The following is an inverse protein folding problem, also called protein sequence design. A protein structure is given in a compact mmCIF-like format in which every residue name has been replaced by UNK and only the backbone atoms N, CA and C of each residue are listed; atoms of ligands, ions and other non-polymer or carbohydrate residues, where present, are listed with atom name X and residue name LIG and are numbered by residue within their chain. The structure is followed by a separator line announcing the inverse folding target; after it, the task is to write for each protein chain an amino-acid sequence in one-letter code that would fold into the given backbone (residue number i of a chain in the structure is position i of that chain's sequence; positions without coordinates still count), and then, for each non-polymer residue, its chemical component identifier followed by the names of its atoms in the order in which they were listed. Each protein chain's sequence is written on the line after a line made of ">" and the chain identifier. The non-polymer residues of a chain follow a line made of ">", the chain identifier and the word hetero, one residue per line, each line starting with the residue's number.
data_IF_394068551898
#
_entry.id   IF_394068551898
#
_cell.length_a   1.000
_cell.length_b   1.000
_cell.length_c   1.000
_cell.angle_alpha   90.00
_cell.angle_beta   90.00
_cell.angle_gamma   90.00
#
_symmetry.space_group_name_H-M   'P 1'
#
loop_
_entity.id
_entity.type
_entity.pdbx_description
1 polymer ?
#
# COMPACT_ATOMS: atom_id res chain seq x y z
N UNK A 1 -30.85 7.73 0.37
CA UNK A 1 -31.24 6.26 1.24
C UNK A 1 -30.82 6.50 2.45
N UNK A 2 -29.74 6.67 2.88
CA UNK A 2 -28.59 6.84 3.96
C UNK A 2 -29.38 7.98 4.63
N UNK A 3 -29.50 9.20 3.86
CA UNK A 3 -29.94 10.51 4.35
C UNK A 3 -31.42 10.82 4.78
N UNK A 4 -32.63 10.03 3.92
CA UNK A 4 -33.65 9.66 4.75
C UNK A 4 -33.55 9.20 5.81
N UNK A 5 -33.18 7.48 5.81
CA UNK A 5 -32.43 7.35 7.04
C UNK A 5 -32.34 7.92 8.54
N UNK A 6 -31.68 8.39 7.92
CA UNK A 6 -30.68 9.74 9.10
C UNK A 6 -31.77 10.74 9.49
N UNK A 7 -33.00 11.10 8.73
CA UNK A 7 -34.11 11.94 8.84
C UNK A 7 -34.86 11.44 9.92
N UNK A 8 -34.90 9.93 9.41
CA UNK A 8 -36.34 9.37 9.99
C UNK A 8 -35.99 9.05 11.26
N UNK A 9 -34.66 8.25 11.64
CA UNK A 9 -34.04 8.33 13.10
C UNK A 9 -33.92 9.55 14.07
N UNK A 10 -33.82 10.64 12.96
CA UNK A 10 -33.68 12.18 13.94
C UNK A 10 -35.03 12.14 14.43
N UNK A 11 -35.67 12.18 13.70
CA UNK A 11 -37.33 11.82 13.66
C UNK A 11 -38.24 11.49 15.00
N UNK A 12 -37.39 10.50 15.01
CA UNK A 12 -37.98 9.22 16.30
C UNK A 12 -37.37 8.91 17.17
N UNK A 13 -36.07 9.95 17.63
CA UNK A 13 -35.32 9.99 18.53
C UNK A 13 -34.06 8.75 18.73
N UNK A 14 -33.85 7.77 18.17
CA UNK A 14 -33.08 6.72 18.02
C UNK A 14 -31.77 6.72 17.31
N UNK A 15 -31.81 7.76 16.38
CA UNK A 15 -30.50 8.41 15.66
C UNK A 15 -29.23 8.21 16.77
N UNK A 16 -29.45 8.76 17.97
CA UNK A 16 -27.80 8.57 18.84
C UNK A 16 -27.40 7.21 19.45
N UNK A 17 -28.83 5.65 19.28
CA UNK A 17 -28.49 4.54 19.67
C UNK A 17 -27.59 4.25 18.43
N UNK A 18 -28.69 4.05 17.48
CA UNK A 18 -27.97 3.87 16.45
C UNK A 18 -26.51 4.36 15.92
N UNK A 19 -26.15 5.57 16.15
CA UNK A 19 -24.50 6.03 16.15
C UNK A 19 -23.59 5.00 17.09
N UNK A 20 -24.24 5.15 18.05
CA UNK A 20 -23.42 4.27 19.26
C UNK A 20 -23.23 2.65 18.95
N UNK A 21 -24.72 1.96 18.18
CA UNK A 21 -24.38 0.30 18.21
C UNK A 21 -23.08 0.77 16.48
N UNK A 22 -22.99 1.85 15.45
CA UNK A 22 -22.39 1.82 14.21
C UNK A 22 -21.10 1.85 15.16
N UNK A 23 -20.63 2.82 16.33
CA UNK A 23 -19.17 3.02 16.71
C UNK A 23 -19.27 1.18 17.28
N UNK A 24 -19.86 1.05 18.38
CA UNK A 24 -19.62 -0.28 18.73
C UNK A 24 -19.49 -1.80 17.73
N UNK A 25 -19.60 -1.67 16.55
CA UNK A 25 -19.69 -2.28 15.39
C UNK A 25 -18.40 -2.06 15.07
N UNK A 26 -18.17 -1.11 14.69
CA UNK A 26 -17.00 -1.17 13.93
C UNK A 26 -15.33 -1.02 14.52
N UNK A 27 -15.70 -0.57 16.09
CA UNK A 27 -14.93 -0.89 17.02
C UNK A 27 -14.32 -2.22 17.25
N UNK A 28 -15.50 -3.20 17.41
CA UNK A 28 -15.39 -5.12 17.23
C UNK A 28 -14.95 -5.21 16.05
N UNK A 29 -15.05 -4.40 15.00
CA UNK A 29 -14.52 -4.85 13.40
C UNK A 29 -13.03 -4.58 13.48
N UNK A 30 -12.60 -3.49 14.41
CA UNK A 30 -11.18 -3.38 13.89
C UNK A 30 -10.29 -4.32 15.04
N UNK A 31 -10.88 -4.50 16.18
CA UNK A 31 -10.46 -5.41 17.13
C UNK A 31 -9.82 -6.74 16.54
N UNK A 32 -10.98 -7.32 15.59
CA UNK A 32 -10.84 -8.61 15.21
C UNK A 32 -9.68 -8.47 14.04
N UNK A 33 -9.91 -7.26 13.59
CA UNK A 33 -8.57 -6.92 12.38
C UNK A 33 -7.51 -6.81 12.80
N UNK A 34 -6.89 -6.29 14.12
CA UNK A 34 -6.06 -6.10 14.81
C UNK A 34 -5.66 -7.45 15.21
N UNK A 35 -6.60 -8.70 15.68
CA UNK A 35 -6.29 -9.74 16.06
C UNK A 35 -5.77 -10.82 15.45
N UNK A 36 -6.32 -10.93 13.98
CA UNK A 36 -5.87 -11.31 12.68
C UNK A 36 -5.32 -10.86 11.83
N UNK A 37 -4.22 -10.08 12.25
CA UNK A 37 -3.78 -9.05 11.10
C UNK A 37 -2.61 -9.76 10.66
N UNK A 38 -1.85 -10.83 11.31
CA UNK A 38 -1.05 -11.93 11.03
C UNK A 38 -1.46 -13.53 11.13
N UNK A 39 -2.42 -13.13 10.00
CA UNK A 39 -3.03 -14.26 9.73
C UNK A 39 -2.91 -14.76 7.89
N UNK A 40 -4.01 -15.88 7.46
CA UNK A 40 -4.65 -15.73 5.99
C UNK A 40 -5.77 -15.15 5.56
N UNK A 41 -6.06 -14.23 6.36
CA UNK A 41 -7.25 -13.33 6.09
C UNK A 41 -7.15 -11.68 6.08
N UNK A 42 -5.74 -11.81 6.19
CA UNK A 42 -5.05 -10.48 5.89
C UNK A 42 -5.63 -9.98 4.66
N UNK A 43 -5.26 -10.50 3.33
CA UNK A 43 -5.76 -9.80 2.50
C UNK A 43 -7.29 -9.40 2.21
N UNK A 44 -8.44 -9.97 2.92
CA UNK A 44 -9.88 -10.22 3.10
C UNK A 44 -10.19 -9.07 4.02
N UNK A 45 -9.20 -8.32 5.37
CA UNK A 45 -9.05 -7.43 5.81
C UNK A 45 -8.78 -6.38 5.68
N UNK A 46 -8.02 -6.05 4.75
CA UNK A 46 -7.55 -4.76 3.76
C UNK A 46 -8.45 -4.39 2.78
N UNK A 47 -9.09 -5.84 2.15
CA UNK A 47 -10.16 -5.36 1.14
C UNK A 47 -11.44 -5.26 2.00
N UNK A 48 -11.76 -5.39 3.18
CA UNK A 48 -12.94 -5.15 4.02
C UNK A 48 -12.64 -3.84 4.15
N UNK A 49 -11.34 -3.15 5.04
CA UNK A 49 -11.56 -1.75 5.69
C UNK A 49 -10.85 -0.99 4.55
N UNK A 50 -10.89 -0.87 3.12
CA UNK A 50 -11.42 0.06 1.95
C UNK A 50 -12.23 0.23 2.18
N UNK A 51 -13.36 -1.08 2.13
CA UNK A 51 -14.87 -0.51 1.08
C UNK A 51 -15.51 0.13 2.61
N UNK A 52 -14.85 -0.07 3.72
CA UNK A 52 -15.17 0.75 5.32
C UNK A 52 -14.96 1.71 5.74
N UNK A 53 -14.22 2.11 4.70
CA UNK A 53 -13.45 3.54 5.27
C UNK A 53 -14.28 4.41 5.67
N UNK A 54 -15.42 5.12 4.82
CA UNK A 54 -16.61 6.09 4.85
C UNK A 54 -17.19 5.46 5.89
N UNK A 55 -17.41 4.76 6.75
CA UNK A 55 -18.23 4.48 8.35
C UNK A 55 -17.45 3.90 9.29
N UNK A 56 -16.07 3.88 8.89
CA UNK A 56 -15.30 4.22 10.10
C UNK A 56 -14.70 5.61 10.31
N UNK A 57 -14.62 6.25 9.60
CA UNK A 57 -14.50 7.91 9.61
C UNK A 57 -15.94 8.30 10.36
N UNK A 58 -17.01 8.02 9.82
CA UNK A 58 -18.26 8.35 10.46
C UNK A 58 -18.36 8.16 12.14
N UNK A 59 -17.60 6.62 12.12
CA UNK A 59 -17.44 6.27 13.49
C UNK A 59 -16.77 6.79 14.64
N UNK A 60 -15.73 7.31 14.14
CA UNK A 60 -14.14 8.17 15.08
C UNK A 60 -14.80 9.23 15.13
N UNK A 61 -15.61 10.41 13.78
CA UNK A 61 -16.65 11.64 13.60
C UNK A 61 -17.88 11.44 14.72
N UNK A 62 -17.66 10.41 15.34
CA UNK A 62 -18.96 10.20 16.43
C UNK A 62 -18.39 9.96 17.62
N UNK A 63 -17.33 9.33 17.90
CA UNK A 63 -16.10 9.17 19.01
C UNK A 63 -16.02 10.81 19.61
N UNK A 64 -15.62 11.67 18.65
CA UNK A 64 -15.40 12.97 18.99
C UNK A 64 -16.11 13.44 19.31
N UNK A 65 -17.24 13.52 18.48
CA UNK A 65 -18.33 14.40 19.12
C UNK A 65 -19.35 14.20 20.17
N UNK A 66 -19.11 13.05 21.28
CA UNK A 66 -19.91 12.50 22.56
C UNK A 66 -19.07 13.49 23.41
N UNK A 67 -17.99 14.16 23.06
CA UNK A 67 -17.49 15.12 24.36
C UNK A 67 -17.07 14.01 25.77
N UNK A 68 -17.17 12.59 25.91
CA UNK A 68 -16.98 11.68 26.64
C UNK A 68 -16.02 10.96 26.95
N UNK A 69 -15.22 10.49 28.03
CA UNK A 69 -14.24 9.57 28.25
C UNK A 69 -14.32 8.39 27.55
N UNK A 70 -15.43 8.18 27.16
CA UNK A 70 -15.88 6.79 26.79
C UNK A 70 -15.63 6.78 24.93
N UNK A 71 -16.15 8.00 24.68
CA UNK A 71 -16.39 8.47 23.35
C UNK A 71 -14.91 8.69 22.54
N UNK A 72 -13.86 9.29 23.45
CA UNK A 72 -12.60 9.53 23.61
C UNK A 72 -11.97 8.11 22.97
N UNK A 73 -12.12 7.35 24.61
CA UNK A 73 -11.28 5.97 24.25
C UNK A 73 -11.82 5.09 23.15
N UNK A 74 -13.05 4.96 22.74
CA UNK A 74 -13.24 4.34 21.93
C UNK A 74 -12.77 4.78 20.23
N UNK A 75 -12.57 6.09 20.25
CA UNK A 75 -11.81 6.49 19.12
C UNK A 75 -10.72 6.75 19.45
N UNK A 76 -10.00 6.78 20.43
CA UNK A 76 -8.64 6.37 20.44
C UNK A 76 -8.33 4.72 19.73
N UNK A 77 -9.14 3.70 20.35
CA UNK A 77 -9.26 2.40 20.15
C UNK A 77 -9.37 2.52 18.76
N UNK A 78 -10.11 2.86 18.03
CA UNK A 78 -10.33 2.83 16.67
C UNK A 78 -9.12 3.16 15.93
N UNK A 79 -8.88 4.45 16.12
CA UNK A 79 -7.60 5.17 15.13
C UNK A 79 -6.29 3.97 15.43
N UNK A 80 -5.84 3.85 16.90
CA UNK A 80 -4.48 3.00 16.81
C UNK A 80 -4.44 1.84 16.15
N UNK A 81 -5.98 0.90 15.78
CA UNK A 81 -6.29 -0.33 15.08
C UNK A 81 -6.18 -0.44 14.06
N UNK A 82 -6.75 0.46 13.01
CA UNK A 82 -6.22 0.97 12.29
C UNK A 82 -4.42 1.46 11.36
N UNK A 83 -4.04 1.56 12.27
CA UNK A 83 -2.59 1.84 11.99
C UNK A 83 -1.54 1.17 10.99
N UNK A 84 -1.76 -0.18 10.74
CA UNK A 84 -1.06 -1.32 10.12
C UNK A 84 -2.04 -1.26 8.94
N UNK A 85 -3.01 -1.22 8.86
CA UNK A 85 -3.70 -1.03 7.84
C UNK A 85 -3.27 0.47 6.91
N UNK A 86 -3.40 1.61 7.92
CA UNK A 86 -3.02 3.10 7.16
C UNK A 86 -1.51 2.59 6.65
N UNK A 87 -0.49 2.13 7.09
CA UNK A 87 0.93 1.95 6.81
C UNK A 87 0.84 0.97 5.85
N UNK A 88 0.11 -0.08 5.85
CA UNK A 88 0.55 -1.26 4.90
C UNK A 88 -0.14 0.07 3.26
N UNK A 89 -1.46 0.61 3.00
CA UNK A 89 -1.56 1.01 1.93
C UNK A 89 -1.30 2.97 1.94
N UNK A 90 -0.07 2.81 2.65
CA UNK A 90 0.43 4.18 2.68
C UNK A 90 -0.56 5.50 2.64
N UNK A 91 -1.51 5.52 3.65
CA UNK A 91 -2.30 6.30 4.39
C UNK A 91 -2.34 6.88 5.67
N UNK A 92 -0.74 7.68 5.37
CA UNK A 92 -0.19 8.27 6.15
C UNK A 92 -0.66 9.54 6.54
N UNK A 93 -1.51 10.17 6.03
CA UNK A 93 -2.05 11.63 6.22
C UNK A 93 -3.47 11.40 6.69
N UNK A 94 -4.12 10.43 6.27
CA UNK A 94 -5.31 9.99 7.13
C UNK A 94 -5.03 9.43 8.52
N UNK A 95 -4.34 8.70 8.83
CA UNK A 95 -3.92 7.91 9.94
C UNK A 95 -3.78 9.29 10.87
N UNK A 96 -2.53 10.19 10.76
CA UNK A 96 -2.25 11.19 11.37
C UNK A 96 -3.87 12.25 11.81
N UNK A 97 -4.53 12.41 10.19
CA UNK A 97 -5.31 13.09 11.18
C UNK A 97 -6.06 12.78 12.06
N UNK A 98 -6.75 11.21 11.74
CA UNK A 98 -7.70 10.95 12.87
C UNK A 98 -6.79 10.70 14.54
N UNK A 99 -5.84 10.50 14.19
CA UNK A 99 -4.82 10.23 15.52
C UNK A 99 -4.72 11.36 16.04
N UNK A 100 -4.73 12.44 15.40
CA UNK A 100 -4.26 14.03 16.10
C UNK A 100 -5.74 14.15 16.70
N UNK A 101 -6.61 14.21 16.20
CA UNK A 101 -8.19 14.64 16.54
C UNK A 101 -8.37 13.75 17.98
N UNK A 102 -8.03 12.31 17.96
CA UNK A 102 -8.26 11.32 18.80
C UNK A 102 -7.33 11.91 20.40
N UNK A 103 -6.18 12.47 20.12
CA UNK A 103 -5.39 12.80 21.04
C UNK A 103 -5.12 13.75 21.67
N UNK A 104 -6.43 14.77 21.10
CA UNK A 104 -6.65 16.09 21.55
C UNK A 104 -7.36 16.15 23.12
N UNK A 105 -8.20 14.52 23.11
CA UNK A 105 -8.94 14.65 24.60
C UNK A 105 -7.93 14.25 24.90
N UNK A 106 -7.73 14.83 26.01
CA UNK A 106 -6.40 14.03 27.45
C UNK A 106 -7.50 13.59 28.80
N UNK A 107 -7.76 12.31 28.95
CA UNK A 107 -8.57 11.60 30.03
C UNK A 107 -7.47 11.94 31.20
N UNK A 108 -8.37 11.54 32.28
CA UNK A 108 -7.44 12.25 33.52
C UNK A 108 -6.45 11.01 33.89
N UNK A 109 -6.73 10.05 33.36
CA UNK A 109 -5.87 8.67 33.19
C UNK A 109 -5.17 8.05 32.23
N UNK A 110 -4.13 7.39 31.95
CA UNK A 110 -3.69 7.07 30.62
C UNK A 110 -4.22 5.78 30.52
N UNK A 111 -4.56 5.22 29.04
CA UNK A 111 -5.14 4.09 29.01
C UNK A 111 -3.89 3.56 27.35
N UNK A 112 -3.85 2.13 27.46
CA UNK A 112 -3.09 1.44 26.48
C UNK A 112 -3.58 2.13 24.98
N UNK A 113 -4.65 2.25 25.22
CA UNK A 113 -5.42 2.31 23.61
C UNK A 113 -4.78 4.21 23.34
N UNK A 114 -4.54 5.05 24.51
CA UNK A 114 -3.59 6.19 24.16
C UNK A 114 -2.70 5.83 23.67
N UNK A 115 -1.51 4.89 24.48
CA UNK A 115 -0.24 4.90 24.31
C UNK A 115 0.05 4.40 22.57
N UNK A 116 -1.25 3.34 22.32
CA UNK A 116 -1.32 2.64 20.98
C UNK A 116 -1.57 3.81 20.01
N UNK A 117 -2.20 5.05 20.43
CA UNK A 117 -2.32 5.75 19.25
C UNK A 117 -0.88 6.69 19.42
N UNK A 118 -0.26 7.17 20.19
CA UNK A 118 1.26 8.13 20.55
C UNK A 118 2.00 7.76 19.76
N UNK A 119 1.94 5.83 19.60
CA UNK A 119 2.80 4.95 18.82
C UNK A 119 2.38 5.15 17.38
N UNK A 120 1.37 5.10 17.05
CA UNK A 120 1.08 5.23 15.50
C UNK A 120 1.10 7.00 15.46
N UNK A 121 0.57 7.78 16.12
CA UNK A 121 1.15 9.13 15.48
C UNK A 121 2.59 9.60 15.33
N UNK A 122 3.44 8.87 16.35
CA UNK A 122 4.96 9.24 16.15
C UNK A 122 5.72 8.24 15.05
N UNK A 123 5.01 7.07 14.67
CA UNK A 123 5.63 6.52 13.72
C UNK A 123 5.25 7.22 12.36
N UNK A 124 4.05 7.91 12.01
CA UNK A 124 3.33 8.39 11.02
C UNK A 124 4.34 9.71 10.89
N UNK A 125 4.45 10.52 11.73
CA UNK A 125 5.61 11.96 12.05
C UNK A 125 6.40 11.15 11.72
N UNK A 126 7.25 10.25 11.98
CA UNK A 126 8.62 9.49 11.70
C UNK A 126 8.69 9.53 10.02
N UNK A 127 7.76 8.78 9.66
CA UNK A 127 7.78 8.60 8.30
C UNK A 127 7.47 9.81 7.59
N UNK A 128 7.13 10.73 8.07
CA UNK A 128 6.61 11.96 6.77
C UNK A 128 8.01 13.50 7.30
N UNK A 129 8.59 13.06 7.65
CA UNK A 129 9.94 13.59 8.12
C UNK A 129 10.29 14.18 9.18
N UNK A 130 8.84 14.97 10.33
CA UNK A 130 8.55 15.14 10.92
C UNK A 130 8.92 15.22 12.39
N UNK A 131 10.37 14.87 12.48
CA UNK A 131 11.10 14.50 13.43
C UNK A 131 10.87 15.35 14.69
N UNK A 132 10.55 16.88 14.78
CA UNK A 132 10.00 17.27 15.93
C UNK A 132 8.99 17.15 16.53
N UNK A 133 8.15 16.47 15.51
CA UNK A 133 6.87 16.00 16.58
C UNK A 133 6.58 14.22 17.13
N UNK A 134 7.41 13.43 16.11
CA UNK A 134 7.88 12.03 16.55
C UNK A 134 8.49 12.37 17.83
N UNK A 135 9.04 13.37 18.02
CA UNK A 135 9.90 13.19 19.38
C UNK A 135 8.57 13.80 20.52
N UNK A 136 8.67 14.81 20.31
CA UNK A 136 7.52 14.91 20.77
C UNK A 136 6.36 13.91 21.49
N UNK A 137 5.76 13.01 20.79
CA UNK A 137 5.13 12.18 20.42
C UNK A 137 5.39 11.53 21.85
N UNK A 138 6.98 10.89 21.41
CA UNK A 138 7.30 9.52 22.10
C UNK A 138 7.44 10.31 23.09
N UNK A 139 8.48 11.44 23.79
CA UNK A 139 8.25 11.95 24.87
C UNK A 139 7.34 12.30 25.64
N UNK A 140 5.98 12.46 25.15
CA UNK A 140 4.69 12.30 25.89
C UNK A 140 4.44 10.67 26.17
N UNK A 141 4.50 10.02 25.28
CA UNK A 141 4.26 8.45 25.76
C UNK A 141 5.19 7.94 27.08
N UNK A 142 6.62 8.77 26.51
CA UNK A 142 7.47 7.75 27.83
C UNK A 142 6.80 8.55 29.15
N UNK A 143 6.54 9.86 29.17
CA UNK A 143 6.29 10.51 30.47
C UNK A 143 5.06 9.73 31.36
N UNK A 144 4.68 8.97 30.34
CA UNK A 144 3.59 7.91 30.84
C UNK A 144 3.40 6.95 32.01
N UNK A 145 4.89 6.51 30.98
CA UNK A 145 5.65 5.22 31.75
C UNK A 145 5.05 5.05 33.23
N UNK A 146 5.45 5.66 34.24
CA UNK A 146 5.16 5.70 36.03
C UNK A 146 3.54 5.27 36.05
N UNK A 147 2.71 5.50 34.82
CA UNK A 147 1.28 5.01 35.98
C UNK A 147 0.81 4.04 34.28
N UNK A 148 1.65 3.37 33.42
CA UNK A 148 1.29 2.71 32.93
C UNK A 148 1.41 0.59 33.40
N UNK A 149 0.83 0.01 33.68
CA UNK A 149 1.18 -1.44 34.61
C UNK A 149 1.33 -2.21 33.46
N UNK A 150 0.71 -2.02 32.33
CA UNK A 150 0.83 -3.26 31.10
C UNK A 150 2.30 -2.98 30.23
N UNK A 151 3.10 -4.10 30.33
CA UNK A 151 4.18 -4.20 29.69
C UNK A 151 4.26 -4.36 28.79
N UNK A 152 3.71 -4.55 27.45
CA UNK A 152 3.21 -4.47 26.31
C UNK A 152 3.12 -2.90 25.77
N UNK A 153 2.12 -2.28 26.43
CA UNK A 153 2.22 -0.29 26.47
C UNK A 153 3.41 -0.35 26.84
N UNK A 154 4.13 -0.53 27.65
CA UNK A 154 5.45 0.03 28.15
C UNK A 154 6.55 -0.37 26.72
N UNK A 155 6.41 -1.24 26.21
CA UNK A 155 7.75 -2.11 25.28
C UNK A 155 7.24 -1.12 23.98
N UNK A 156 5.88 -0.87 23.81
CA UNK A 156 5.54 -0.34 22.38
C UNK A 156 5.77 1.22 22.60
N UNK A 157 6.30 2.04 23.86
CA UNK A 157 6.83 3.13 23.97
C UNK A 157 8.49 2.74 23.71
N UNK A 158 8.90 1.89 24.51
CA UNK A 158 10.40 1.60 24.00
C UNK A 158 10.55 1.23 22.20
N UNK A 159 9.88 0.60 21.83
CA UNK A 159 9.66 0.76 20.05
C UNK A 159 9.99 2.06 19.66
N UNK A 160 8.69 3.24 19.76
CA UNK A 160 8.63 3.95 19.38
C UNK A 160 10.10 4.82 19.89
N UNK A 161 10.96 4.77 20.55
CA UNK A 161 12.13 5.48 20.76
C UNK A 161 12.86 5.14 19.97
N UNK A 162 12.95 3.62 19.73
CA UNK A 162 13.79 2.50 18.32
C UNK A 162 13.90 3.25 16.78
N UNK A 163 12.29 3.32 16.64
CA UNK A 163 11.79 3.58 15.43
C UNK A 163 12.54 5.36 15.21
N UNK A 164 12.60 6.25 16.29
CA UNK A 164 12.73 7.57 16.01
C UNK A 164 14.32 7.57 15.81
N UNK A 165 14.60 7.33 16.86
CA UNK A 165 16.12 6.95 16.71
C UNK A 165 16.60 6.46 15.42
N UNK A 166 16.05 5.46 14.57
CA UNK A 166 16.25 4.86 13.49
C UNK A 166 16.05 6.20 12.38
N UNK A 167 14.94 6.86 12.45
CA UNK A 167 14.74 7.90 11.61
C UNK A 167 15.77 9.17 11.82
N UNK A 168 16.26 9.10 12.69
CA UNK A 168 17.05 10.40 13.35
C UNK A 168 18.33 10.14 13.24
N UNK A 169 19.20 8.83 12.20
CA UNK A 169 20.15 8.40 12.23
C UNK A 169 20.98 7.99 13.94
N UNK A 170 20.47 7.52 14.84
CA UNK A 170 21.22 7.45 15.64
C UNK A 170 20.90 5.52 15.78
N UNK A 171 21.67 5.35 15.12
CA UNK A 171 20.88 3.84 14.79
C UNK A 171 21.86 2.39 15.91
N UNK A 172 22.64 2.84 16.84
CA UNK A 172 23.01 2.22 18.17
C UNK A 172 21.97 2.22 18.82
N UNK A 173 21.36 3.43 19.49
CA UNK A 173 20.16 3.70 20.30
C UNK A 173 18.86 3.07 19.52
N UNK A 174 18.52 2.99 18.21
CA UNK A 174 17.90 2.36 17.66
C UNK A 174 17.83 1.06 18.17
N UNK A 175 18.91 -0.05 17.81
CA UNK A 175 19.17 -1.33 17.77
C UNK A 175 18.79 -1.35 19.21
N UNK A 176 19.51 -0.61 20.65
CA UNK A 176 19.26 -1.26 21.77
C UNK A 176 17.43 -0.95 22.15
N UNK A 177 17.15 0.09 21.61
CA UNK A 177 15.77 0.02 21.96
C UNK A 177 14.62 -0.75 21.34
N UNK A 178 14.77 -1.29 20.23
CA UNK A 178 14.33 -2.43 19.32
C UNK A 178 14.52 -4.08 20.00
N UNK A 179 15.39 -3.97 20.65
CA UNK A 179 16.04 -5.05 21.16
C UNK A 179 15.22 -5.41 22.59
N UNK A 180 15.24 -4.10 22.94
CA UNK A 180 15.00 -4.38 24.43
C UNK A 180 13.37 -4.14 24.43
N UNK A 181 12.51 -3.86 23.22
CA UNK A 181 10.83 -4.08 23.43
C UNK A 181 11.03 -5.62 22.61
N UNK A 182 11.59 -6.12 21.98
CA UNK A 182 11.03 -7.55 21.39
C UNK A 182 11.34 -8.19 22.56
N UNK A 183 12.01 -8.64 23.26
CA UNK A 183 12.13 -8.85 24.81
C UNK A 183 10.80 -9.64 25.17
N UNK A 184 9.97 -8.19 25.56
CA UNK A 184 8.48 -7.93 25.64
C UNK A 184 7.58 -9.08 24.94
N UNK A 185 8.14 -8.41 23.42
CA UNK A 185 7.38 -8.72 22.18
C UNK A 185 7.00 -10.40 22.26
N UNK A 186 6.51 -11.33 23.12
CA UNK A 186 6.46 -12.91 22.55
C UNK A 186 5.84 -13.32 21.78
N UNK A 187 5.55 -14.41 21.13
CA UNK A 187 4.89 -15.54 20.66
C UNK A 187 3.21 -15.45 20.89
N UNK A 188 3.26 -15.43 22.48
CA UNK A 188 1.87 -15.45 23.41
C UNK A 188 1.04 -14.07 22.97
N UNK A 189 2.04 -12.83 23.03
CA UNK A 189 1.62 -11.23 23.36
C UNK A 189 1.06 -11.04 22.23
N UNK A 190 1.58 -10.36 21.35
CA UNK A 190 1.29 -9.30 20.29
C UNK A 190 2.30 -9.29 18.90
N UNK A 191 1.52 -10.86 18.48
CA UNK A 191 2.64 -11.26 16.93
C UNK A 191 2.73 -10.15 16.33
N UNK A 192 1.75 -9.49 15.85
CA UNK A 192 1.75 -7.89 14.85
C UNK A 192 3.36 -6.96 15.16
N UNK A 193 2.67 -6.60 16.68
CA UNK A 193 4.37 -5.79 17.27
C UNK A 193 5.47 -6.31 16.84
N UNK A 194 6.25 -7.69 17.18
CA UNK A 194 6.87 -8.46 17.34
C UNK A 194 7.70 -8.74 15.75
N UNK A 195 6.61 -9.13 14.44
CA UNK A 195 6.89 -9.42 13.73
C UNK A 195 7.66 -7.30 13.13
N UNK A 196 6.71 -6.43 13.11
CA UNK A 196 7.17 -5.39 13.04
C UNK A 196 8.50 -4.95 13.58
N UNK A 197 9.04 -5.22 15.22
CA UNK A 197 10.00 -5.10 15.55
C UNK A 197 11.40 -5.85 14.75
N UNK A 198 11.19 -6.95 14.46
CA UNK A 198 12.12 -7.68 14.01
C UNK A 198 12.58 -7.21 12.75
N UNK A 199 11.31 -6.82 11.79
CA UNK A 199 11.74 -6.77 10.77
C UNK A 199 12.09 -5.10 10.32
N UNK A 200 12.18 -3.82 11.23
CA UNK A 200 12.75 -2.81 11.42
C UNK A 200 14.01 -2.70 12.67
N UNK A 201 14.18 -3.94 13.30
CA UNK A 201 15.49 -4.33 13.73
C UNK A 201 16.58 -4.67 12.41
N UNK A 202 16.23 -5.42 11.72
CA UNK A 202 16.80 -6.55 10.53
C UNK A 202 17.16 -4.99 9.54
N UNK A 203 16.34 -3.95 9.60
CA UNK A 203 17.24 -2.95 8.87
C UNK A 203 17.86 -2.35 9.71
N UNK A 204 18.26 -1.78 10.69
CA UNK A 204 19.12 -1.21 11.72
C UNK A 204 20.03 -1.92 11.52
N UNK A 205 20.21 -3.71 11.69
CA UNK A 205 21.57 -4.43 11.01
C UNK A 205 22.07 -4.18 9.45
N UNK A 206 20.75 -4.18 8.93
CA UNK A 206 21.69 -3.83 7.68
C UNK A 206 22.24 -2.35 7.15
N UNK A 207 21.36 -0.92 7.94
CA UNK A 207 22.11 -0.08 7.79
C UNK A 207 23.38 0.16 8.35
N UNK A 208 24.14 -0.69 9.48
CA UNK A 208 25.08 -1.27 10.08
C UNK A 208 25.78 -1.62 9.67
N UNK A 209 25.79 -2.54 8.65
CA UNK A 209 26.39 -3.28 7.89
C UNK A 209 26.57 -4.93 8.26
N UNK A 210 26.03 -5.30 9.65
CA UNK A 210 25.41 -6.45 9.98
C UNK A 210 24.80 -7.40 9.46
N UNK A 211 25.37 -7.70 8.04
CA UNK A 211 24.39 -8.55 7.25
C UNK A 211 24.23 -9.73 8.32
N UNK A 212 24.63 -10.75 8.85
CA UNK A 212 24.25 -11.72 9.32
C UNK A 212 23.23 -11.29 10.36
N UNK A 213 23.33 -10.54 11.38
CA UNK A 213 22.28 -10.51 12.51
C UNK A 213 20.80 -9.71 11.87
N UNK A 214 21.20 -9.16 10.53
CA UNK A 214 19.92 -8.49 9.51
C UNK A 214 19.22 -9.71 8.54
N UNK A 215 20.14 -10.89 8.54
CA UNK A 215 19.44 -12.05 7.31
C UNK A 215 18.43 -13.00 9.11
N UNK A 216 19.36 -12.68 10.20
CA UNK A 216 18.46 -13.69 11.34
C UNK A 216 17.36 -13.14 11.79
N UNK A 217 17.02 -11.66 11.54
CA UNK A 217 15.50 -10.84 11.91
C UNK A 217 14.82 -10.99 10.55
N UNK A 218 14.94 -11.10 9.79
CA UNK A 218 14.25 -11.20 8.28
C UNK A 218 13.66 -12.74 8.25
N UNK A 219 14.57 -13.61 8.63
CA UNK A 219 14.46 -15.20 8.59
C UNK A 219 13.65 -15.26 9.79
N UNK A 220 13.18 -14.68 11.39
CA UNK A 220 12.78 -14.76 12.11
C UNK A 220 11.10 -14.35 11.42
N UNK A 221 11.20 -13.08 10.46
CA UNK A 221 10.16 -12.48 10.05
C UNK A 221 9.11 -13.62 9.09
N UNK A 222 10.01 -14.29 8.23
CA UNK A 222 9.66 -15.05 7.12
C UNK A 222 8.60 -16.25 8.11
N UNK A 223 9.49 -17.08 9.35
CA UNK A 223 9.12 -18.36 9.84
C UNK A 223 7.78 -17.99 10.46
N UNK A 224 7.86 -16.51 11.15
CA UNK A 224 6.35 -16.43 11.61
C UNK A 224 4.98 -16.29 10.74
N UNK A 225 5.34 -15.29 9.71
CA UNK A 225 4.40 -14.57 8.39
C UNK A 225 4.42 -16.18 7.52
N UNK A 226 4.94 -17.06 7.29
CA UNK A 226 4.90 -18.22 6.24
C UNK A 226 3.87 -19.47 7.23
N UNK A 227 4.11 -19.29 8.55
CA UNK A 227 3.35 -20.21 9.43
C UNK A 227 1.93 -19.72 9.79
N UNK A 228 1.85 -18.42 9.70
CA UNK A 228 0.33 -17.99 9.81
C UNK A 228 -0.31 -17.23 8.37
N UNK A 229 0.40 -17.56 7.23
CA UNK A 229 -0.15 -16.76 5.98
C UNK A 229 0.04 -15.51 5.64
N UNK A 230 0.52 -14.58 6.58
CA UNK A 230 0.66 -12.96 6.21
C UNK A 230 1.73 -12.85 4.93
N UNK A 231 1.20 -11.89 3.74
CA UNK A 231 2.16 -11.46 3.10
C UNK A 231 2.42 -10.19 3.16
N UNK A 232 2.03 -9.06 3.40
CA UNK A 232 2.57 -7.85 3.70
C UNK A 232 4.64 -7.83 4.36
N UNK A 233 4.23 -8.34 5.74
CA UNK A 233 5.54 -8.21 6.05
C UNK A 233 6.79 -9.64 5.47
N UNK A 234 5.83 -10.53 5.15
CA UNK A 234 6.44 -11.67 3.83
C UNK A 234 7.52 -10.75 2.97
N UNK A 235 6.57 -10.34 2.60
CA UNK A 235 7.36 -9.57 1.26
C UNK A 235 8.60 -8.60 1.26
N UNK A 236 8.60 -7.73 2.27
CA UNK A 236 9.67 -7.28 2.90
C UNK A 236 10.54 -7.53 3.11
N UNK A 237 10.33 -8.92 4.02
CA UNK A 237 11.73 -9.64 4.54
C UNK A 237 11.88 -10.52 3.68
N UNK A 238 11.48 -11.04 2.42
CA UNK A 238 11.44 -11.54 1.57
C UNK A 238 12.94 -10.76 0.59
N UNK A 239 12.38 -9.46 -0.01
CA UNK A 239 13.04 -8.52 -0.33
C UNK A 239 14.34 -8.40 0.13
N UNK A 240 14.61 -7.98 1.91
CA UNK A 240 15.77 -7.72 2.18
C UNK A 240 16.69 -9.24 2.23
N UNK A 241 15.96 -9.87 2.19
CA UNK A 241 16.85 -11.98 2.05
C UNK A 241 17.27 -11.44 0.74
N UNK A 242 16.44 -11.32 -0.35
CA UNK A 242 17.14 -11.04 -1.82
C UNK A 242 18.15 -10.14 -1.94
N UNK A 243 18.00 -9.17 -1.17
CA UNK A 243 19.49 -7.95 -1.60
C UNK A 243 20.16 -8.69 -1.07
N UNK A 244 19.97 -9.34 0.34
CA UNK A 244 21.24 -9.73 1.04
C UNK A 244 22.04 -11.11 0.38
N UNK A 245 21.17 -11.66 -0.14
CA UNK A 245 22.10 -12.98 -1.13
C UNK A 245 22.81 -12.27 -2.28
N UNK A 246 21.96 -11.30 -2.64
CA UNK A 246 22.38 -10.62 -4.22
C UNK A 246 24.34 -9.79 -3.62
N UNK A 247 24.34 -9.27 -1.92
CA UNK A 247 25.62 -8.44 -1.47
C UNK A 247 26.84 -10.44 -1.38
N UNK A 248 25.62 -11.58 -0.80
CA UNK A 248 27.00 -12.39 -0.69
C UNK A 248 27.36 -13.00 -2.37
N UNK A 249 26.71 -12.35 -3.57
CA UNK A 249 27.16 -13.11 -5.05
C UNK A 249 26.36 -14.01 -4.78
N UNK A 250 25.24 -14.47 -4.48
CA UNK A 250 24.06 -15.85 -4.57
C UNK A 250 22.97 -15.51 -4.94
N UNK A 251 23.45 -14.94 -6.78
CA UNK A 251 22.04 -14.59 -7.74
C UNK A 251 21.01 -15.80 -7.61
N UNK A 252 21.24 -16.73 -7.68
CA UNK A 252 19.88 -18.38 -7.79
C UNK A 252 19.26 -18.02 -6.50
N UNK A 253 19.88 -17.85 -4.81
CA UNK A 253 18.78 -17.79 -4.29
C UNK A 253 18.51 -16.41 -4.12
N UNK A 254 18.48 -15.65 -4.51
CA UNK A 254 18.51 -14.07 -4.66
C UNK A 254 17.30 -13.86 -5.99
N UNK A 255 17.60 -14.17 -6.99
CA UNK A 255 15.97 -14.41 -7.51
C UNK A 255 15.23 -14.95 -7.29
N UNK A 256 15.07 -16.14 -6.42
CA UNK A 256 13.90 -16.95 -6.01
C UNK A 256 13.44 -16.23 -5.04
N UNK A 257 13.99 -15.53 -3.51
CA UNK A 257 13.59 -14.85 -2.97
C UNK A 257 12.47 -13.19 -3.52
N UNK A 258 13.52 -12.86 -4.66
CA UNK A 258 13.06 -11.48 -5.46
C UNK A 258 11.73 -11.98 -5.94
N UNK A 259 11.47 -13.17 -6.23
CA UNK A 259 10.22 -13.43 -7.42
C UNK A 259 9.25 -13.49 -6.02
N UNK A 260 9.53 -14.68 -5.44
CA UNK A 260 8.47 -14.83 -4.03
C UNK A 260 7.91 -13.28 -3.31
N UNK A 261 8.61 -12.44 -3.29
CA UNK A 261 8.69 -10.84 -3.38
C UNK A 261 7.55 -10.37 -3.89
N UNK A 262 7.71 -10.79 -5.26
CA UNK A 262 6.94 -9.66 -6.63
C UNK A 262 5.84 -10.47 -6.67
N UNK A 263 5.58 -12.02 -5.96
CA UNK A 263 4.67 -12.85 -6.36
C UNK A 263 3.48 -11.97 -5.05
N UNK A 264 4.22 -11.87 -3.87
CA UNK A 264 2.99 -11.68 -2.93
C UNK A 264 3.06 -9.84 -3.30
N UNK A 265 3.64 -8.89 -3.80
CA UNK A 265 3.18 -8.05 -4.26
C UNK A 265 2.41 -7.10 -4.86
N UNK A 266 2.21 -8.52 -5.70
CA UNK A 266 1.23 -8.69 -7.07
C UNK A 266 -0.44 -8.95 -6.01
N UNK A 267 -0.40 -9.78 -5.36
CA UNK A 267 -1.11 -10.31 -4.60
C UNK A 267 -1.64 -9.02 -3.53
N UNK A 268 -1.08 -8.21 -2.51
CA UNK A 268 -1.43 -7.25 -1.85
C UNK A 268 -1.87 -6.04 -2.44
N UNK A 269 -1.44 -5.73 -3.95
CA UNK A 269 -1.73 -4.54 -4.12
C UNK A 269 -0.75 -3.48 -4.04
N UNK A 270 0.50 -3.88 -3.98
CA UNK A 270 1.89 -2.97 -3.25
C UNK A 270 3.25 -2.77 -4.40
N UNK A 271 2.49 -1.23 -5.27
CA UNK A 271 3.33 -1.68 -6.12
C UNK A 271 4.64 -0.12 -5.71
N UNK A 272 4.60 -0.39 -4.12
CA UNK A 272 6.38 0.52 -3.35
C UNK A 272 6.91 -0.73 -3.64
N UNK A 273 6.66 -1.62 -2.93
CA UNK A 273 7.27 -3.14 -2.77
C UNK A 273 8.17 -3.91 -3.92
N UNK A 274 6.67 -3.85 -5.03
CA UNK A 274 6.93 -4.18 -6.16
C UNK A 274 8.59 -3.23 -7.31
N UNK A 275 7.94 -1.96 -6.80
CA UNK A 275 8.89 -0.94 -7.81
C UNK A 275 10.61 -1.26 -7.21
N UNK A 276 11.02 -1.72 -5.68
CA UNK A 276 12.09 -2.21 -5.09
C UNK A 276 12.34 -3.56 -5.49
N UNK A 277 11.73 -4.71 -5.94
CA UNK A 277 11.40 -6.09 -6.06
C UNK A 277 11.83 -6.06 -7.51
N UNK A 278 11.44 -5.30 -8.58
CA UNK A 278 11.70 -4.68 -10.16
C UNK A 278 13.41 -3.96 -10.05
N UNK A 279 13.50 -3.46 -9.48
CA UNK A 279 15.36 -2.81 -9.12
C UNK A 279 16.16 -3.74 -8.80
N UNK A 280 15.80 -4.80 -7.88
CA UNK A 280 16.81 -5.69 -8.11
C UNK A 280 16.68 -6.86 -8.70
N UNK A 281 15.93 -7.22 -9.11
CA UNK A 281 15.61 -8.12 -10.84
C UNK A 281 16.45 -7.97 -11.69
N UNK A 282 16.33 -5.92 -12.08
CA UNK A 282 17.52 -5.53 -13.10
C UNK A 282 18.83 -5.84 -12.62
N UNK A 283 19.08 -5.60 -11.59
CA UNK A 283 21.04 -5.65 -11.02
C UNK A 283 21.11 -7.33 -11.49
N UNK A 284 20.16 -8.36 -11.40
CA UNK A 284 20.57 -9.71 -11.67
C UNK A 284 20.43 -9.87 -13.22
N UNK A 285 19.63 -9.32 -14.05
CA UNK A 285 19.77 -9.59 -15.21
C UNK A 285 20.90 -8.88 -15.81
N UNK A 286 21.28 -7.26 -15.29
CA UNK A 286 22.12 -6.95 -16.04
C UNK A 286 23.62 -7.78 -15.74
N UNK A 287 23.87 -8.60 -14.57
CA UNK A 287 25.10 -9.16 -14.70
C UNK A 287 24.90 -10.89 -15.03
N UNK A 288 23.49 -10.44 -16.05
CA UNK A 288 23.83 -11.86 -16.82
C UNK A 288 23.21 -11.59 -18.33
N UNK A 289 24.03 -10.58 -18.49
CA UNK A 289 23.95 -10.40 -19.70
C UNK A 289 22.58 -10.01 -20.86
N UNK A 290 21.88 -10.27 -19.92
CA UNK A 290 20.38 -9.95 -20.62
C UNK A 290 20.07 -8.35 -20.23
N UNK A 291 20.86 -7.12 -20.97
CA UNK A 291 20.91 -6.35 -20.80
C UNK A 291 19.77 -5.20 -20.88
N UNK A 292 18.95 -5.82 -22.24
CA UNK A 292 17.98 -5.15 -22.54
C UNK A 292 16.47 -5.52 -21.48
N UNK A 293 16.45 -6.60 -20.64
CA UNK A 293 15.70 -6.83 -19.90
C UNK A 293 16.17 -6.19 -18.29
N UNK A 294 17.57 -5.69 -18.25
CA UNK A 294 17.51 -4.90 -17.17
C UNK A 294 17.19 -3.59 -17.40
N UNK A 295 17.02 -3.00 -18.34
CA UNK A 295 16.76 -1.68 -18.89
C UNK A 295 14.87 -1.61 -18.61
N UNK A 296 14.65 -2.56 -19.46
CA UNK A 296 12.98 -2.68 -18.98
C UNK A 296 12.47 -2.64 -17.31
N UNK A 297 12.96 -3.22 -16.85
CA UNK A 297 13.10 -3.80 -15.26
C UNK A 297 13.44 -2.17 -14.43
N UNK A 298 14.69 -1.77 -14.77
CA UNK A 298 14.62 -0.31 -14.38
C UNK A 298 13.86 0.71 -14.75
N UNK A 299 13.25 0.57 -16.01
CA UNK A 299 12.61 1.94 -16.86
C UNK A 299 10.86 1.76 -15.67
N UNK A 300 10.51 0.04 -15.60
CA UNK A 300 9.48 -0.12 -14.54
C UNK A 300 9.61 0.12 -13.29
N UNK A 301 10.72 -0.21 -12.62
CA UNK A 301 10.86 0.52 -11.24
C UNK A 301 11.27 1.73 -11.00
N UNK A 302 11.50 2.63 -11.42
CA UNK A 302 11.60 4.01 -11.60
C UNK A 302 10.48 4.62 -12.37
N UNK A 303 9.61 4.12 -12.85
CA UNK A 303 8.15 4.80 -12.94
C UNK A 303 7.06 4.66 -12.33
N UNK A 304 7.26 3.41 -11.62
CA UNK A 304 6.27 2.85 -10.15
C UNK A 304 6.35 3.65 -9.03
N UNK A 305 8.28 4.08 -8.42
CA UNK A 305 8.40 4.61 -7.58
C UNK A 305 8.30 6.38 -7.47
N UNK A 306 8.34 6.74 -8.96
CA UNK A 306 7.61 8.19 -9.53
C UNK A 306 6.21 8.25 -9.06
N UNK A 307 4.94 7.27 -9.68
CA UNK A 307 4.07 7.44 -9.01
C UNK A 307 3.66 7.66 -7.84
N UNK A 308 4.45 7.29 -6.65
CA UNK A 308 4.33 7.07 -5.43
C UNK A 308 4.95 8.08 -4.62
N UNK A 309 6.10 9.35 -5.16
CA UNK A 309 6.44 10.41 -4.90
C UNK A 309 7.53 9.90 -4.19
N UNK A 310 8.59 8.39 -4.39
CA UNK A 310 9.44 7.78 -3.91
C UNK A 310 10.23 7.25 -5.00
N UNK A 311 11.40 7.34 -4.33
CA UNK A 311 13.09 6.40 -5.33
C UNK A 311 12.91 4.93 -5.36
N UNK A 312 13.10 3.98 -6.51
CA UNK A 312 13.23 2.82 -6.79
C UNK A 312 14.05 2.55 -5.95
N UNK A 313 14.98 3.53 -5.29
CA UNK A 313 16.47 2.58 -4.46
C UNK A 313 16.29 3.22 -3.51
N UNK A 314 16.07 2.70 -2.28
CA UNK A 314 15.86 3.32 -0.86
C UNK A 314 16.59 3.63 0.17
N UNK A 315 17.90 2.63 -0.28
CA UNK A 315 19.37 2.59 0.73
C UNK A 315 20.36 3.29 -0.06
N UNK A 316 20.95 4.28 0.47
CA UNK A 316 22.56 4.77 -0.36
C UNK A 316 22.75 4.06 -0.66
N UNK A 317 23.58 3.06 0.40
CA UNK A 317 24.24 1.65 0.03
C UNK A 317 23.97 0.71 -1.26
N UNK A 318 22.66 1.14 -1.79
CA UNK A 318 22.38 0.43 -2.93
C UNK A 318 22.45 0.92 -4.19
N UNK A 319 22.94 2.18 -4.05
CA UNK A 319 22.78 3.19 -5.44
C UNK A 319 23.99 2.74 -6.23
N UNK A 320 25.06 2.20 -5.66
CA UNK A 320 25.93 1.47 -6.36
C UNK A 320 25.63 0.50 -7.33
N UNK A 321 24.87 -0.07 -7.21
CA UNK A 321 24.25 -1.28 -7.89
C UNK A 321 23.34 -0.60 -8.98
N UNK A 322 22.56 0.10 -8.68
CA UNK A 322 21.93 0.54 -9.71
C UNK A 322 22.74 1.18 -10.68
N UNK A 323 23.59 2.23 -10.73
CA UNK A 323 24.24 2.71 -11.14
C UNK A 323 25.58 2.24 -12.05
N UNK A 324 26.09 0.71 -11.48
CA UNK A 324 26.43 -0.35 -11.94
C UNK A 324 25.73 -1.07 -12.83
N UNK A 325 24.15 -1.21 -12.71
CA UNK A 325 23.84 -1.96 -13.48
C UNK A 325 23.44 -0.94 -14.96
N UNK A 326 22.67 0.29 -14.74
CA UNK A 326 23.22 1.01 -15.33
C UNK A 326 23.80 1.46 -16.70
N UNK A 327 25.24 1.32 -15.72
CA UNK A 327 26.22 1.53 -16.40
C UNK A 327 26.80 0.27 -17.30
N UNK A 328 26.52 -0.92 -16.91
CA UNK A 328 26.94 -2.17 -17.72
C UNK A 328 25.68 -2.39 -18.85
N UNK A 329 24.43 -1.65 -18.61
CA UNK A 329 23.40 -2.44 -19.93
C UNK A 329 23.39 -1.38 -20.54
N UNK A 330 23.81 -0.27 -20.56
CA UNK A 330 24.08 0.92 -21.21
C UNK A 330 25.10 0.97 -22.26
N UNK A 331 26.67 0.48 -21.77
CA UNK A 331 27.49 -0.21 -22.10
C UNK A 331 26.74 -1.40 -23.42
N UNK A 332 26.47 -2.45 -23.25
CA UNK A 332 25.59 -3.94 -23.84
C UNK A 332 24.84 -3.31 -24.65
N UNK A 333 23.79 -2.36 -24.51
CA UNK A 333 22.86 -1.99 -25.53
C UNK A 333 23.31 -0.94 -26.20
N UNK A 334 24.09 0.19 -25.69
CA UNK A 334 23.95 1.46 -26.56
C UNK A 334 23.36 2.68 -25.86
N UNK A 335 23.41 3.62 -26.14
CA UNK A 335 22.24 4.77 -25.25
C UNK A 335 20.91 4.88 -26.05
N UNK A 336 20.83 4.75 -27.30
CA UNK A 336 19.64 4.69 -28.01
C UNK A 336 18.67 3.25 -27.38
N UNK A 337 19.11 2.28 -27.48
CA UNK A 337 18.71 1.05 -27.22
C UNK A 337 18.27 1.06 -25.72
N UNK A 338 19.36 1.48 -24.56
CA UNK A 338 18.89 1.40 -23.97
C UNK A 338 17.79 2.46 -23.13
N UNK A 339 17.59 3.70 -23.66
CA UNK A 339 16.90 4.40 -23.28
C UNK A 339 15.22 4.12 -24.28
N UNK A 340 15.02 3.91 -25.33
CA UNK A 340 13.92 2.89 -25.87
C UNK A 340 13.72 1.59 -24.35
N UNK A 341 14.45 1.00 -24.19
CA UNK A 341 13.86 -0.40 -23.09
C UNK A 341 13.42 0.65 -21.97
N UNK A 342 14.42 1.23 -21.65
CA UNK A 342 13.56 1.61 -19.95
C UNK A 342 12.63 2.84 -20.54
N UNK A 343 12.15 3.15 -21.76
CA UNK A 343 10.91 4.14 -21.57
C UNK A 343 9.80 2.53 -21.96
N UNK A 344 10.05 1.47 -22.54
CA UNK A 344 9.31 0.29 -22.41
C UNK A 344 8.87 -0.04 -21.37
N UNK A 345 9.39 -0.34 -20.21
CA UNK A 345 9.48 -0.75 -19.27
C UNK A 345 8.53 0.22 -18.10
N UNK A 346 8.62 2.02 -18.41
CA UNK A 346 7.90 2.66 -17.91
C UNK A 346 6.42 2.89 -17.88
N UNK A 347 6.36 2.21 -19.31
CA UNK A 347 4.85 2.01 -19.92
C UNK A 347 4.05 1.11 -19.73
N UNK A 348 4.72 0.09 -18.69
CA UNK A 348 4.13 -1.10 -18.28
C UNK A 348 2.77 -1.50 -17.34
N UNK A 349 3.27 0.14 -16.40
CA UNK A 349 2.15 0.13 -15.22
C UNK A 349 2.33 -0.99 -14.63
N UNK A 350 1.67 -1.36 -13.15
CA UNK A 350 2.17 -2.27 -12.24
C UNK A 350 1.81 -3.53 -12.61
N UNK A 351 0.78 -4.11 -12.97
CA UNK A 351 0.22 -5.21 -14.00
C UNK A 351 1.55 -5.86 -14.41
N UNK A 352 1.72 -4.98 -15.76
CA UNK A 352 2.05 -5.16 -16.90
C UNK A 352 3.70 -5.43 -16.58
N UNK A 353 4.05 -4.98 -15.60
CA UNK A 353 5.75 -4.97 -14.94
C UNK A 353 6.11 -6.07 -14.19
N UNK A 354 5.20 -6.55 -13.86
CA UNK A 354 4.94 -7.75 -12.98
C UNK A 354 4.69 -8.98 -13.45
N UNK A 355 4.10 -8.83 -14.88
CA UNK A 355 3.81 -10.07 -15.87
C UNK A 355 5.25 -9.92 -16.96
N UNK A 356 5.98 -8.76 -16.81
CA UNK A 356 7.34 -8.76 -17.48
C UNK A 356 8.29 -9.66 -16.87
N UNK A 357 8.18 -9.27 -15.50
CA UNK A 357 9.27 -9.61 -14.68
C UNK A 357 9.43 -11.18 -14.46
N UNK A 358 7.52 -11.67 -14.59
CA UNK A 358 7.65 -13.47 -14.34
C UNK A 358 8.65 -14.15 -15.79
N UNK A 359 8.67 -13.11 -16.61
CA UNK A 359 8.51 -13.80 -18.10
C UNK A 359 7.24 -14.36 -18.51
N UNK A 360 6.09 -14.02 -17.92
CA UNK A 360 4.72 -14.09 -18.52
C UNK A 360 4.92 -13.61 -19.87
N UNK A 361 4.70 -14.02 -20.89
CA UNK A 361 4.26 -13.20 -21.69
C UNK A 361 3.20 -12.44 -21.84
N UNK A 362 3.67 -10.77 -21.35
CA UNK A 362 3.20 -9.96 -22.12
C UNK A 362 2.83 -10.29 -23.55
N UNK A 363 1.90 -10.90 -24.11
CA UNK A 363 0.70 -10.47 -25.01
C UNK A 363 0.58 -9.37 -25.05
N UNK A 364 1.66 -8.38 -25.05
CA UNK A 364 1.78 -7.31 -25.48
C UNK A 364 0.53 -7.86 -26.77
N UNK A 365 -0.92 -7.47 -27.05
CA UNK A 365 -1.77 -8.35 -28.09
C UNK A 365 -1.39 -7.72 -28.48
N UNK A 366 -0.78 -8.83 -29.18
CA UNK A 366 -0.33 -9.45 -30.40
C UNK A 366 -1.70 -10.81 -30.91
N UNK A 367 -2.63 -9.94 -31.16
CA UNK A 367 -3.72 -10.66 -31.40
C UNK A 367 -3.06 -10.90 -33.00
N UNK A 368 -3.19 -12.18 -32.87
CA UNK A 368 -2.61 -13.01 -34.14
C UNK A 368 -2.70 -12.14 -35.57
N UNK A 369 -1.84 -11.81 -36.53
CA UNK A 369 -1.67 -11.44 -37.60
C UNK A 369 -2.58 -12.12 -38.56
N UNK A 370 -3.41 -11.11 -38.45
CA UNK A 370 -4.92 -11.91 -38.82
C UNK A 370 -6.54 -11.22 -38.52
N UNK A 371 -6.05 -10.11 -37.98
CA UNK A 371 -7.44 -9.30 -37.80
C UNK A 371 -7.87 -7.84 -38.24
N UNK A 372 -7.34 -7.17 -39.51
CA UNK A 372 -7.91 -6.29 -39.64
C UNK A 372 -8.60 -5.29 -39.28
N UNK A 373 -9.19 -4.25 -38.60
CA UNK A 373 -10.54 -3.51 -38.45
C UNK A 373 -10.99 -3.81 -36.79
N UNK A 374 -10.32 -2.39 -35.86
CA UNK A 374 -11.64 -1.70 -35.45
C UNK A 374 -12.71 -2.01 -35.11
N UNK A 375 -13.36 -2.49 -33.89
CA UNK A 375 -14.49 -3.10 -33.81
C UNK A 375 -15.06 -3.39 -32.58
N UNK A 376 -16.04 -1.84 -31.82
CA UNK A 376 -17.02 -1.65 -30.93
C UNK A 376 -18.16 -2.94 -31.17
N UNK A 377 -18.02 -3.80 -29.76
CA UNK A 377 -19.29 -4.65 -29.49
C UNK A 377 -20.72 -3.94 -30.38
N UNK A 378 -21.71 -5.26 -31.42
CA UNK A 378 -23.10 -4.70 -31.79
C UNK A 378 -23.25 -3.46 -30.33
N UNK A 379 -23.41 -4.07 -29.02
CA UNK A 379 -23.85 -3.10 -28.15
C UNK A 379 -23.24 -1.90 -28.04
N UNK A 380 -22.12 -1.94 -28.02
CA UNK A 380 -21.20 -0.30 -27.45
C UNK A 380 -21.40 -0.03 -29.26
N UNK A 381 -21.63 0.01 -30.42
CA UNK A 381 -21.26 0.83 -31.78
C UNK A 381 -23.23 1.15 -31.48
N UNK A 382 -24.11 0.60 -30.98
CA UNK A 382 -25.57 1.01 -30.76
C UNK A 382 -24.97 2.13 -29.57
N UNK A 383 -24.70 2.06 -28.76
CA UNK A 383 -24.12 3.06 -28.01
C UNK A 383 -23.45 4.18 -27.90
N UNK A 384 -22.39 4.12 -28.47
CA UNK A 384 -21.70 4.84 -29.78
C UNK A 384 -22.67 6.22 -31.00
N UNK A 385 -23.37 5.30 -31.57
CA UNK A 385 -24.48 5.99 -32.35
C UNK A 385 -25.29 6.72 -31.89
N UNK A 386 -26.08 6.38 -30.06
CA UNK A 386 -26.97 7.17 -29.49
C UNK A 386 -25.83 8.20 -28.87
N UNK A 387 -24.67 7.83 -28.67
CA UNK A 387 -23.56 9.10 -27.77
C UNK A 387 -23.39 10.09 -28.99
N UNK A 388 -23.39 10.01 -30.54
CA UNK A 388 -23.21 10.89 -31.59
C UNK A 388 -24.51 11.71 -32.18
N UNK A 389 -25.96 11.03 -31.55
CA UNK A 389 -27.02 11.67 -31.66
C UNK A 389 -27.26 12.71 -30.48
N UNK A 390 -26.05 12.88 -29.66
CA UNK A 390 -26.12 13.85 -28.33
C UNK A 390 -27.06 13.44 -27.30
N UNK A 391 -27.54 11.90 -27.65
CA UNK A 391 -28.03 11.92 -25.94
C UNK A 391 -27.29 11.52 -24.76
N UNK A 392 -27.96 12.13 -23.81
CA UNK A 392 -27.51 12.15 -22.33
C UNK A 392 -27.55 10.20 -21.81
N UNK A 393 -27.04 9.70 -20.63
CA UNK A 393 -26.89 8.13 -20.16
C UNK A 393 -28.06 8.07 -19.90
N UNK A 394 -28.92 9.16 -19.22
CA UNK A 394 -30.27 8.72 -19.18
C UNK A 394 -31.20 8.37 -20.01
N UNK A 395 -31.13 9.52 -21.10
CA UNK A 395 -31.73 9.22 -22.51
C UNK A 395 -31.33 8.05 -22.85
N UNK A 396 -30.39 7.73 -23.46
CA UNK A 396 -29.08 6.30 -23.55
C UNK A 396 -29.83 5.04 -22.77
N UNK A 397 -30.37 4.84 -21.57
CA UNK A 397 -30.42 4.23 -20.83
C UNK A 397 -32.00 3.67 -20.70
N UNK A 398 -32.73 4.99 -21.02
CA UNK A 398 -34.06 4.55 -21.31
C UNK A 398 -34.12 4.03 -22.70
N UNK A 399 -33.93 4.31 -24.22
CA UNK A 399 -34.11 3.62 -25.33
C UNK A 399 -33.86 2.34 -25.88
N UNK A 400 -32.35 1.79 -24.91
CA UNK A 400 -31.48 1.21 -24.41
C UNK A 400 -32.42 -0.30 -23.68
N UNK A 401 -33.27 0.23 -22.42
CA UNK A 401 -34.15 -0.20 -21.40
C UNK A 401 -32.82 -0.88 -20.94
N UNK A 402 -32.24 -0.54 -20.00
CA UNK A 402 -30.80 -0.72 -19.06
C UNK A 402 -31.07 0.87 -18.00
N UNK A 403 -30.01 0.43 -17.12
CA UNK A 403 -29.88 1.57 -15.96
C UNK A 403 -29.12 2.64 -16.50
N UNK A 404 -29.00 3.56 -15.92
CA UNK A 404 -28.59 4.77 -16.17
C UNK A 404 -26.85 4.36 -16.16
N UNK A 405 -26.76 3.67 -14.58
CA UNK A 405 -25.18 3.32 -14.41
C UNK A 405 -24.71 2.65 -15.96
N UNK A 406 -25.25 1.50 -16.02
CA UNK A 406 -24.76 0.83 -17.13
C UNK A 406 -24.63 1.15 -18.58
N UNK A 407 -25.44 2.49 -18.79
CA UNK A 407 -24.91 3.84 -19.88
C UNK A 407 -24.09 3.91 -19.72
N UNK A 408 -23.41 4.47 -18.40
CA UNK A 408 -22.34 4.89 -17.91
C UNK A 408 -21.11 3.97 -18.42
N UNK A 409 -21.01 2.89 -18.04
CA UNK A 409 -20.56 2.00 -18.17
C UNK A 409 -19.66 1.91 -19.08
N UNK A 410 -20.83 1.78 -20.44
CA UNK A 410 -20.63 1.09 -21.85
C UNK A 410 -20.09 2.63 -22.50
N UNK A 411 -20.17 3.56 -21.99
CA UNK A 411 -19.51 5.04 -22.53
C UNK A 411 -18.12 5.32 -21.96
N UNK A 412 -17.64 4.54 -20.92
CA UNK A 412 -16.32 4.59 -20.14
C UNK A 412 -15.53 3.61 -21.46
N UNK A 413 -16.27 2.64 -21.28
CA UNK A 413 -15.75 1.53 -21.85
C UNK A 413 -14.89 1.76 -23.34
N UNK A 414 -16.29 2.30 -23.70
CA UNK A 414 -15.67 3.29 -25.36
C UNK A 414 -14.98 4.45 -25.43
N UNK A 415 -15.21 4.66 -24.38
CA UNK A 415 -14.01 6.04 -24.55
C UNK A 415 -12.41 5.30 -24.47
N UNK A 416 -12.11 4.37 -23.20
CA UNK A 416 -11.09 3.46 -23.44
C UNK A 416 -10.42 2.51 -24.17
N UNK A 417 -11.90 2.19 -24.71
CA UNK A 417 -11.46 1.14 -26.39
C UNK A 417 -11.11 2.00 -27.42
N UNK A 418 -11.57 3.41 -27.34
CA UNK A 418 -11.07 4.11 -28.65
C UNK A 418 -10.22 5.00 -28.54
N UNK A 419 -9.39 5.19 -27.18
CA UNK A 419 -8.38 5.56 -27.12
C UNK A 419 -8.76 7.50 -26.36
N UNK A 420 -10.23 7.96 -26.05
CA UNK A 420 -10.68 8.77 -26.05
C UNK A 420 -11.23 9.38 -24.61
N UNK A 421 -10.83 10.69 -24.32
CA UNK A 421 -10.80 11.45 -22.95
C UNK A 421 -11.94 12.03 -22.84
N UNK A 422 -12.90 12.27 -24.07
CA UNK A 422 -14.32 12.81 -23.74
C UNK A 422 -15.30 12.21 -25.01
N UNK A 423 -16.79 11.87 -24.40
CA UNK A 423 -17.92 11.89 -25.27
C UNK A 423 -18.01 12.26 -26.66
N UNK A 424 -17.75 13.56 -26.87
CA UNK A 424 -17.43 14.44 -28.17
C UNK A 424 -16.43 13.75 -28.91
N UNK A 425 -15.42 13.03 -28.74
CA UNK A 425 -14.46 12.18 -29.74
C UNK A 425 -15.62 10.92 -30.20
N UNK A 426 -15.99 10.34 -29.52
CA UNK A 426 -17.52 9.30 -29.53
C UNK A 426 -17.98 9.90 -30.87
N UNK A 427 -18.21 10.68 -30.72
CA UNK A 427 -19.30 11.77 -31.34
C UNK A 427 -18.63 11.90 -32.86
N UNK A 428 -17.70 12.46 -32.77
CA UNK A 428 -16.26 12.44 -34.18
C UNK A 428 -15.96 11.38 -34.98
N UNK A 429 -15.50 10.09 -34.11
CA UNK A 429 -15.62 8.83 -34.25
C UNK A 429 -16.38 8.04 -35.36
N UNK A 430 -17.57 8.23 -34.87
CA UNK A 430 -18.73 7.53 -35.22
C UNK A 430 -19.20 8.15 -36.42
N UNK A 431 -19.09 9.47 -36.70
CA UNK A 431 -19.67 10.24 -37.83
C UNK A 431 -18.36 9.60 -39.10
N UNK A 432 -16.97 9.93 -38.86
CA UNK A 432 -15.95 9.14 -39.74
C UNK A 432 -16.18 7.74 -40.30
N UNK A 433 -16.26 7.09 -39.10
CA UNK A 433 -16.65 5.42 -39.59
C UNK A 433 -18.25 5.41 -40.63
N UNK A 434 -19.16 6.19 -40.36
CA UNK A 434 -20.34 6.04 -40.88
C UNK A 434 -20.19 6.65 -42.25
N UNK A 435 -19.66 7.50 -42.80
CA UNK A 435 -19.43 7.67 -44.10
C UNK A 435 -18.41 7.05 -44.70
N UNK A 436 -17.69 6.03 -44.59
CA UNK A 436 -16.58 5.16 -45.06
C UNK A 436 -17.50 3.25 -45.40
N UNK A 437 -18.92 4.11 -45.23
CA UNK A 437 -20.14 2.46 -45.22
C UNK A 437 -21.13 3.24 -46.40
N UNK A 438 -21.10 4.11 -46.74
CA UNK A 438 -21.94 4.95 -48.25
C UNK A 438 -21.07 4.83 -49.08
N UNK A 439 -20.42 5.01 -49.38
CA UNK A 439 -18.93 4.99 -50.36
C UNK A 439 -19.06 3.10 -51.10
#
# INVERSE_FOLDING_TARGET
>A
LRDYGKEKAEQTGIHPILRRRHRDWYQHLVSQVEAEWIGPRQLEWIARLEREQSNLREAMEFCLSEETDTGAEAGLRIAAALFRFWLSRGLFREGRHWLDRALAHNPEHPTASRVGALYAASVFAGVQGDLPASRALVDEAQALIPQITDPLARARITHADGLLSLVSGDLPRARTRMEEALEVFGDRGDLSSRVWALMMLGLVYELQGDVPRAIECHQQVLNITEAHGESVYRSYSLWALGVAALQQADRGQAAELLEQCLRLSRLVDDPFTASMTLEALAWIAGTEDHARRAAILMGAAEALGRALGSTSVLFPTLLVRHEDCERLTRTALGERAFEAARREGALLGFEGAVAYAFGERTEATTQPAGSSATGLTKREREVAELVAQGLTNKAIAAKLVISPRTAQGHVEHILSKLGFTSRTQIAGWFLEHAQDKRG
#
